data_IF_017621276070
#
_entry.id   IF_017621276070
#
_cell.length_a   1.000
_cell.length_b   1.000
_cell.length_c   1.000
_cell.angle_alpha   90.00
_cell.angle_beta   90.00
_cell.angle_gamma   90.00
#
_symmetry.space_group_name_H-M   'P 1'
#
loop_
_entity.id
_entity.type
_entity.pdbx_description
1 polymer ?
#
# COMPACT_ATOMS: atom_id res chain seq x y z
N UNK A 1 -33.14 34.62 8.56
CA UNK A 1 -31.90 33.56 8.46
C UNK A 1 -32.27 32.19 8.19
N UNK A 2 -32.30 32.09 6.53
CA UNK A 2 -32.46 31.03 4.98
C UNK A 2 -32.17 31.37 3.67
N UNK A 3 -31.18 33.02 3.74
CA UNK A 3 -30.39 33.36 2.29
C UNK A 3 -29.52 33.37 1.82
N UNK A 4 -28.95 32.44 3.30
CA UNK A 4 -26.91 33.08 3.08
C UNK A 4 -26.39 31.60 2.46
N UNK A 5 -27.42 30.53 2.60
CA UNK A 5 -27.02 29.29 2.60
C UNK A 5 -27.45 28.82 0.88
N UNK A 6 -27.76 29.33 0.29
CA UNK A 6 -28.05 28.82 -1.62
C UNK A 6 -27.50 29.36 -2.46
N UNK A 7 -26.01 30.40 -2.26
CA UNK A 7 -24.47 30.43 -2.59
C UNK A 7 -23.92 30.67 -2.97
N UNK A 8 -23.81 29.60 -1.93
CA UNK A 8 -22.43 28.79 -1.90
C UNK A 8 -22.70 27.02 -2.09
N UNK A 9 -23.55 26.85 -3.05
CA UNK A 9 -24.01 25.28 -3.90
C UNK A 9 -23.67 25.71 -4.92
N UNK A 10 -23.57 26.90 -6.09
CA UNK A 10 -24.02 27.33 -7.42
C UNK A 10 -22.55 27.25 -7.75
N UNK A 11 -21.71 27.32 -7.07
CA UNK A 11 -20.16 27.54 -7.79
C UNK A 11 -19.25 26.25 -7.97
N UNK A 12 -19.86 25.07 -7.80
CA UNK A 12 -18.73 24.38 -8.29
C UNK A 12 -18.79 23.20 -9.20
N UNK A 13 -19.97 24.00 -9.74
CA UNK A 13 -20.14 23.17 -11.10
C UNK A 13 -20.46 23.53 -12.57
N UNK A 14 -19.36 24.12 -13.12
CA UNK A 14 -18.69 25.24 -14.17
C UNK A 14 -17.55 24.02 -14.79
N UNK A 15 -17.36 22.95 -15.31
CA UNK A 15 -15.99 22.72 -15.93
C UNK A 15 -16.40 21.19 -16.71
N UNK A 16 -17.45 20.82 -17.00
CA UNK A 16 -17.84 19.64 -17.38
C UNK A 16 -18.03 19.58 -18.96
N UNK A 17 -17.08 18.95 -19.51
CA UNK A 17 -16.65 18.84 -20.92
C UNK A 17 -18.24 18.31 -20.97
N UNK A 18 -19.30 19.09 -22.21
CA UNK A 18 -20.01 18.25 -22.43
C UNK A 18 -19.94 17.32 -23.97
N UNK A 19 -21.07 16.22 -23.54
CA UNK A 19 -20.99 14.93 -24.26
C UNK A 19 -20.86 15.17 -26.13
N UNK A 20 -21.18 16.24 -26.23
CA UNK A 20 -20.48 16.88 -27.97
C UNK A 20 -19.11 17.22 -28.01
N UNK A 21 -18.55 17.73 -26.99
CA UNK A 21 -17.06 18.40 -27.16
C UNK A 21 -16.40 17.16 -26.78
N UNK A 22 -16.59 15.84 -25.82
CA UNK A 22 -15.70 14.99 -25.91
C UNK A 22 -16.32 14.16 -27.43
N UNK A 23 -16.99 13.73 -28.06
CA UNK A 23 -17.62 13.20 -29.22
C UNK A 23 -16.72 13.94 -30.77
N UNK A 24 -17.07 15.50 -30.67
CA UNK A 24 -15.70 16.30 -31.57
C UNK A 24 -14.72 16.34 -30.87
N UNK A 25 -13.88 15.96 -29.66
CA UNK A 25 -12.56 15.86 -29.93
C UNK A 25 -12.05 14.16 -29.96
N UNK A 26 -12.90 13.46 -30.57
CA UNK A 26 -12.48 12.06 -30.89
C UNK A 26 -12.09 11.85 -32.38
N UNK A 27 -13.17 12.90 -32.60
CA UNK A 27 -13.16 12.82 -34.52
C UNK A 27 -11.82 13.80 -35.17
N UNK A 28 -11.16 14.04 -34.46
CA UNK A 28 -10.01 14.85 -34.56
C UNK A 28 -8.77 13.92 -34.52
N UNK A 29 -8.96 12.72 -33.46
CA UNK A 29 -7.92 11.45 -33.46
C UNK A 29 -7.36 10.66 -34.18
N UNK A 30 -8.38 10.88 -35.32
CA UNK A 30 -7.83 9.91 -36.22
C UNK A 30 -6.77 10.44 -37.84
N UNK A 31 -6.94 11.39 -37.77
CA UNK A 31 -5.76 11.87 -38.92
C UNK A 31 -4.57 12.08 -37.53
N UNK A 32 -4.22 12.47 -36.78
CA UNK A 32 -3.42 12.75 -35.83
C UNK A 32 -2.52 11.19 -35.80
N UNK A 33 -3.25 10.15 -35.80
CA UNK A 33 -2.53 8.74 -35.42
C UNK A 33 -1.25 7.80 -36.66
N UNK A 34 -1.41 8.87 -37.41
CA UNK A 34 -0.66 8.52 -38.50
C UNK A 34 0.84 9.40 -38.13
N UNK A 35 0.62 10.66 -37.97
CA UNK A 35 1.86 11.67 -37.74
C UNK A 35 2.19 11.61 -36.45
N UNK A 36 1.40 11.05 -35.23
CA UNK A 36 1.35 11.11 -33.58
C UNK A 36 2.42 10.14 -33.14
N UNK A 37 2.63 9.05 -33.67
CA UNK A 37 3.45 7.90 -33.11
C UNK A 37 5.07 8.55 -32.49
N UNK A 38 5.48 9.73 -32.91
CA UNK A 38 6.91 10.31 -32.49
C UNK A 38 6.68 11.24 -31.51
N UNK A 39 5.84 12.11 -31.40
CA UNK A 39 5.33 13.26 -30.48
C UNK A 39 4.81 12.47 -29.18
N UNK A 40 3.94 11.87 -28.90
CA UNK A 40 3.59 10.90 -27.58
C UNK A 40 4.43 10.81 -27.11
N UNK A 41 5.50 9.88 -27.44
CA UNK A 41 7.11 9.45 -26.94
C UNK A 41 7.49 10.48 -26.46
N UNK A 42 7.36 11.73 -26.77
CA UNK A 42 8.03 12.98 -26.44
C UNK A 42 7.79 13.97 -24.78
N UNK A 43 6.44 13.46 -25.00
CA UNK A 43 5.41 13.76 -24.00
C UNK A 43 5.36 13.39 -22.53
N UNK A 44 5.62 11.99 -22.68
CA UNK A 44 5.79 11.26 -21.31
C UNK A 44 7.06 11.62 -20.66
N UNK A 45 6.76 11.78 -19.62
CA UNK A 45 7.97 12.02 -18.71
C UNK A 45 8.40 10.74 -18.60
N UNK A 46 10.05 10.64 -18.75
CA UNK A 46 10.56 9.33 -18.59
C UNK A 46 10.65 8.89 -17.41
N UNK A 47 10.06 9.61 -16.37
CA UNK A 47 10.33 9.26 -15.20
C UNK A 47 9.00 8.86 -14.34
N UNK A 48 8.48 7.47 -15.02
CA UNK A 48 7.83 7.21 -14.49
C UNK A 48 8.42 6.01 -12.98
N UNK A 49 8.46 6.75 -12.36
CA UNK A 49 9.30 5.82 -11.53
C UNK A 49 8.74 4.36 -10.96
N UNK A 50 9.68 3.40 -11.49
CA UNK A 50 8.45 2.38 -11.49
C UNK A 50 9.42 1.87 -10.43
N UNK A 51 8.66 1.63 -9.25
CA UNK A 51 9.32 1.32 -7.93
C UNK A 51 9.35 -0.08 -7.69
N UNK A 52 10.65 -1.35 -8.21
CA UNK A 52 11.15 -2.44 -8.55
C UNK A 52 10.15 -2.95 -8.01
N UNK A 53 9.40 -4.40 -8.64
CA UNK A 53 8.81 -5.43 -7.98
C UNK A 53 9.33 -6.53 -7.59
N UNK A 54 8.70 -6.73 -6.08
CA UNK A 54 9.31 -7.74 -5.24
C UNK A 54 9.80 -8.88 -5.86
N UNK A 55 10.96 -9.50 -5.78
CA UNK A 55 11.20 -11.07 -6.25
C UNK A 55 10.68 -12.21 -5.68
N UNK A 56 9.66 -11.64 -4.50
CA UNK A 56 8.81 -12.74 -3.75
C UNK A 56 7.97 -12.35 -2.83
N UNK A 57 7.60 -13.22 -2.13
CA UNK A 57 6.33 -12.80 -1.50
C UNK A 57 6.28 -14.51 -0.44
N UNK A 58 5.63 -14.25 1.17
CA UNK A 58 4.74 -15.36 1.61
C UNK A 58 3.67 -15.87 1.33
N UNK A 59 3.69 -16.88 0.66
CA UNK A 59 2.22 -17.63 0.44
C UNK A 59 2.15 -18.40 1.83
N UNK A 60 0.58 -18.29 2.41
CA UNK A 60 0.52 -19.14 3.78
C UNK A 60 -0.73 -19.78 3.59
N UNK A 61 -0.61 -20.89 3.66
CA UNK A 61 -1.94 -21.72 3.55
C UNK A 61 -3.16 -21.68 4.79
N UNK A 62 -4.07 -20.91 4.81
CA UNK A 62 -4.75 -20.59 5.94
C UNK A 62 -5.42 -22.10 6.35
N UNK A 63 -5.68 -23.00 5.34
CA UNK A 63 -6.57 -24.06 5.68
C UNK A 63 -4.91 -25.12 6.68
N UNK A 64 -4.47 -24.86 6.36
CA UNK A 64 -3.49 -25.48 7.08
C UNK A 64 -2.55 -25.31 8.29
N UNK A 65 -3.33 -23.94 8.74
CA UNK A 65 -2.82 -22.56 9.57
C UNK A 65 -3.85 -23.70 11.22
N UNK A 66 -2.78 -23.99 11.81
CA UNK A 66 -3.42 -24.49 13.48
C UNK A 66 -3.42 -23.11 14.18
N UNK A 67 -2.86 -22.28 14.03
CA UNK A 67 -2.93 -20.82 14.68
C UNK A 67 -2.19 -21.44 15.63
N UNK A 68 -0.95 -22.06 16.07
CA UNK A 68 -0.06 -22.23 17.37
C UNK A 68 1.05 -20.99 17.43
N UNK A 69 0.55 -19.57 16.30
CA UNK A 69 1.67 -18.07 16.85
C UNK A 69 3.24 -18.68 16.76
N UNK A 70 3.43 -19.88 16.03
CA UNK A 70 4.98 -20.23 16.56
C UNK A 70 5.91 -19.47 15.26
N UNK A 71 5.53 -19.17 14.11
CA UNK A 71 5.73 -17.81 13.59
C UNK A 71 5.82 -16.68 14.09
N UNK A 72 4.73 -16.24 14.55
CA UNK A 72 5.09 -14.77 15.52
C UNK A 72 5.75 -14.58 16.57
N UNK A 73 6.17 -15.78 17.46
CA UNK A 73 7.19 -15.71 18.25
C UNK A 73 8.59 -16.06 17.30
N UNK A 74 9.02 -16.71 16.31
CA UNK A 74 10.00 -17.38 15.67
C UNK A 74 10.18 -15.24 14.92
N UNK A 75 9.52 -14.77 14.46
CA UNK A 75 10.08 -13.73 13.97
C UNK A 75 10.11 -12.61 14.97
N UNK A 76 9.39 -12.79 16.01
CA UNK A 76 9.93 -11.68 17.09
C UNK A 76 11.25 -12.16 17.70
N UNK A 77 11.99 -12.97 17.95
CA UNK A 77 12.89 -13.58 18.37
C UNK A 77 14.03 -13.42 17.56
N UNK A 78 13.76 -13.64 15.92
CA UNK A 78 14.98 -13.41 15.10
C UNK A 78 14.97 -11.73 15.13
N UNK A 79 14.04 -10.52 14.94
CA UNK A 79 14.04 -9.05 14.77
C UNK A 79 14.64 -8.63 16.22
N UNK A 80 14.34 -9.05 17.36
CA UNK A 80 14.20 -8.26 18.41
C UNK A 80 14.70 -9.07 19.65
N UNK A 81 15.55 -10.24 18.95
CA UNK A 81 16.32 -10.96 20.09
C UNK A 81 15.46 -11.32 21.48
N UNK A 82 14.60 -11.41 21.05
CA UNK A 82 13.35 -11.72 22.52
C UNK A 82 11.68 -11.90 22.18
N UNK A 83 11.33 -12.80 22.93
CA UNK A 83 9.87 -13.12 22.59
C UNK A 83 8.86 -11.50 22.65
N UNK A 84 8.32 -10.88 21.99
CA UNK A 84 7.52 -9.81 22.01
C UNK A 84 6.38 -10.53 20.97
N UNK A 85 5.19 -11.04 21.01
CA UNK A 85 4.32 -11.17 19.86
C UNK A 85 3.59 -9.64 19.50
N UNK A 86 3.48 -8.83 20.27
CA UNK A 86 2.91 -7.48 19.83
C UNK A 86 3.77 -6.66 18.77
N UNK A 87 5.15 -6.98 18.46
CA UNK A 87 5.97 -6.06 17.71
C UNK A 87 6.25 -7.17 16.57
N UNK A 88 5.50 -8.69 16.78
CA UNK A 88 6.07 -9.54 15.75
C UNK A 88 5.75 -8.50 14.18
N UNK A 89 6.53 -8.93 13.29
CA UNK A 89 6.23 -8.31 11.78
C UNK A 89 5.17 -9.66 10.98
N UNK A 90 5.10 -10.39 11.79
CA UNK A 90 3.43 -11.61 10.98
C UNK A 90 2.63 -11.28 12.22
N UNK A 91 1.64 -11.11 12.09
CA UNK A 91 0.28 -11.33 12.65
C UNK A 91 -0.54 -12.50 12.42
N UNK A 92 -1.02 -12.87 13.92
CA UNK A 92 -1.97 -14.42 13.46
C UNK A 92 -3.41 -13.87 13.78
N UNK A 93 -4.40 -13.52 13.64
CA UNK A 93 -5.34 -13.37 13.69
C UNK A 93 -6.45 -14.63 14.13
N UNK A 94 -7.22 -14.84 14.82
CA UNK A 94 -8.32 -15.99 15.09
C UNK A 94 -9.71 -15.49 15.05
N UNK A 95 -10.46 -16.10 14.98
CA UNK A 95 -11.96 -15.38 14.90
C UNK A 95 -12.17 -16.01 16.36
N UNK A 96 -12.36 -15.03 17.40
CA UNK A 96 -12.46 -14.86 19.05
C UNK A 96 -13.90 -15.65 19.08
N UNK A 97 -15.09 -15.89 18.23
CA UNK A 97 -16.32 -15.96 18.37
C UNK A 97 -16.56 -17.41 18.07
N UNK A 98 -16.02 -18.42 17.80
CA UNK A 98 -15.82 -19.99 18.67
C UNK A 98 -17.26 -20.39 17.01
N UNK A 99 -16.84 -20.47 15.90
CA UNK A 99 -16.40 -21.21 14.60
C UNK A 99 -15.72 -22.19 14.63
N UNK A 100 -15.13 -23.37 14.70
CA UNK A 100 -14.35 -24.29 14.07
C UNK A 100 -13.96 -24.97 13.09
N UNK A 101 -14.18 -23.86 12.14
CA UNK A 101 -13.22 -24.46 10.57
C UNK A 101 -11.86 -23.71 10.80
N UNK A 102 -11.13 -24.62 10.33
CA UNK A 102 -9.62 -24.21 10.65
C UNK A 102 -9.63 -23.12 9.16
N UNK A 103 -10.94 -22.36 8.61
CA UNK A 103 -10.70 -21.39 7.81
C UNK A 103 -10.48 -19.91 8.88
N UNK A 104 -10.80 -20.01 9.86
CA UNK A 104 -11.26 -18.46 10.78
C UNK A 104 -9.90 -18.37 11.32
N UNK A 105 -8.39 -18.48 10.82
CA UNK A 105 -7.25 -18.27 10.89
C UNK A 105 -6.78 -17.81 9.88
N UNK A 106 -6.16 -16.21 9.98
CA UNK A 106 -5.84 -15.25 9.50
C UNK A 106 -4.11 -14.75 9.67
N UNK A 107 -3.26 -15.21 8.67
CA UNK A 107 -1.67 -14.37 8.89
C UNK A 107 -1.39 -13.61 8.37
N UNK A 108 -1.23 -12.53 9.03
CA UNK A 108 -1.14 -11.17 8.58
C UNK A 108 0.20 -10.36 8.44
N UNK A 109 0.81 -10.42 7.01
CA UNK A 109 2.10 -10.31 7.19
C UNK A 109 2.50 -9.42 5.23
N UNK A 110 3.01 -8.32 5.37
CA UNK A 110 3.09 -8.30 4.07
C UNK A 110 2.77 -8.76 3.24
N UNK A 111 2.30 -7.96 1.95
CA UNK A 111 1.93 -8.85 0.80
C UNK A 111 3.03 -8.68 -0.42
N UNK A 112 3.97 -7.62 -0.14
CA UNK A 112 5.19 -7.21 -1.06
C UNK A 112 4.13 -6.38 -2.17
N UNK A 113 3.17 -5.85 -2.15
CA UNK A 113 2.47 -4.98 -3.22
C UNK A 113 3.11 -4.54 -4.68
N UNK A 114 2.89 -4.95 -5.71
CA UNK A 114 3.51 -4.33 -6.56
C UNK A 114 3.35 -2.76 -6.82
N UNK A 115 1.94 -2.05 -6.15
CA UNK A 115 1.88 -0.64 -5.79
C UNK A 115 1.99 -0.13 -4.88
N UNK A 116 3.00 0.06 -3.88
CA UNK A 116 3.00 0.06 -2.50
C UNK A 116 2.92 1.25 -2.35
N UNK A 117 1.81 1.62 -1.87
CA UNK A 117 0.95 3.13 -1.35
C UNK A 117 1.84 3.28 0.07
N UNK A 118 3.00 2.53 0.54
CA UNK A 118 3.12 2.55 2.12
C UNK A 118 4.39 3.74 1.37
N UNK A 119 5.20 2.67 0.34
CA UNK A 119 6.15 3.63 -0.26
C UNK A 119 5.83 4.98 -0.44
N UNK A 120 5.00 5.10 -1.29
CA UNK A 120 4.50 6.51 -1.84
C UNK A 120 4.18 7.34 -0.85
N UNK A 121 3.89 7.04 0.41
CA UNK A 121 3.35 7.94 1.55
C UNK A 121 4.21 8.23 2.09
N UNK A 122 5.26 7.63 2.10
CA UNK A 122 6.87 7.58 3.16
C UNK A 122 7.54 9.24 2.67
N UNK A 123 7.25 10.46 3.60
CA UNK A 123 8.17 11.17 2.88
C UNK A 123 9.00 11.64 3.09
N UNK A 124 9.74 10.93 4.15
CA UNK A 124 11.11 10.57 3.90
C UNK A 124 12.04 9.44 3.50
N UNK A 125 11.30 8.95 2.78
CA UNK A 125 12.06 7.66 2.16
C UNK A 125 12.27 6.54 2.56
N UNK A 126 11.97 6.58 4.18
CA UNK A 126 12.72 5.57 5.06
C UNK A 126 11.65 4.17 4.66
N UNK A 127 10.59 4.30 4.50
CA UNK A 127 9.48 2.76 3.61
C UNK A 127 10.23 3.09 1.98
N UNK A 128 10.88 2.24 1.09
CA UNK A 128 11.78 1.84 0.35
C UNK A 128 10.97 0.54 -0.40
N UNK A 129 11.72 0.22 -1.59
CA UNK A 129 11.78 -0.87 -2.00
C UNK A 129 13.37 -0.96 -2.25
N UNK A 130 13.97 -2.39 -2.01
CA UNK A 130 15.14 -2.62 -1.86
C UNK A 130 15.81 -2.69 -3.77
N UNK A 131 16.53 -2.17 -3.91
CA UNK A 131 17.40 -2.05 -5.64
C UNK A 131 17.20 -3.26 -6.35
N UNK A 132 18.02 -4.24 -5.36
CA UNK A 132 18.75 -5.67 -5.91
C UNK A 132 17.17 -6.46 -5.61
N UNK A 133 16.34 -6.48 -4.90
CA UNK A 133 15.34 -7.52 -5.06
C UNK A 133 14.18 -7.09 -4.91
N UNK A 134 13.68 -5.78 -4.83
CA UNK A 134 12.83 -5.29 -4.60
C UNK A 134 12.01 -5.31 -3.43
N UNK A 135 12.28 -5.90 -2.41
CA UNK A 135 11.59 -6.37 -1.14
C UNK A 135 11.29 -4.99 -0.35
N UNK A 136 10.06 -4.34 -0.23
CA UNK A 136 9.90 -3.38 0.84
C UNK A 136 10.88 -3.38 1.86
N UNK A 137 11.14 -3.02 2.72
CA UNK A 137 11.69 -2.55 3.47
C UNK A 137 11.62 -1.12 4.66
N UNK A 138 12.14 -0.84 5.19
CA UNK A 138 11.98 -0.04 6.63
C UNK A 138 13.59 0.56 6.63
N UNK A 139 13.78 1.62 6.74
CA UNK A 139 15.59 1.99 7.17
C UNK A 139 14.86 2.74 8.64
N UNK A 140 15.38 2.29 9.44
CA UNK A 140 14.86 2.90 10.91
C UNK A 140 15.50 4.33 11.43
N UNK A 141 16.57 4.19 10.83
CA UNK A 141 17.41 5.27 10.93
C UNK A 141 16.81 6.51 10.54
N UNK A 142 16.03 6.31 9.06
CA UNK A 142 15.36 7.70 8.79
C UNK A 142 14.04 7.72 9.06
N UNK A 143 13.57 6.44 9.49
CA UNK A 143 11.94 6.96 9.90
C UNK A 143 11.60 7.67 11.22
N UNK A 144 10.93 8.65 10.59
CA UNK A 144 10.49 9.88 11.41
C UNK A 144 9.33 9.10 12.30
N UNK A 145 8.23 8.07 12.63
CA UNK A 145 7.36 7.89 13.12
C UNK A 145 6.05 8.72 12.70
N UNK A 146 5.96 9.19 11.37
CA UNK A 146 4.89 9.78 11.17
C UNK A 146 3.28 9.07 10.81
N UNK A 147 3.61 7.80 11.25
CA UNK A 147 2.98 6.72 10.24
C UNK A 147 1.60 6.29 9.61
N UNK A 148 2.84 7.72 8.74
CA UNK A 148 1.53 7.46 7.25
C UNK A 148 1.49 6.18 6.27
N UNK A 149 2.34 5.34 6.62
CA UNK A 149 2.99 4.19 5.94
C UNK A 149 2.00 3.11 6.51
N UNK A 150 1.79 2.89 8.09
CA UNK A 150 0.47 2.41 8.28
C UNK A 150 -1.09 2.96 8.28
N UNK A 151 -0.88 3.76 7.88
CA UNK A 151 -2.74 4.27 7.55
C UNK A 151 -2.73 4.09 6.06
N UNK A 152 -2.10 4.07 4.80
CA UNK A 152 -1.53 3.86 3.51
C UNK A 152 -1.62 2.47 3.01
N UNK A 153 -1.47 1.79 4.23
CA UNK A 153 -1.66 0.52 3.84
C UNK A 153 -3.10 -0.16 3.52
N UNK A 154 -3.17 -0.22 2.20
CA UNK A 154 -4.64 -0.86 1.81
C UNK A 154 -5.46 -2.35 2.48
N UNK A 155 -4.32 -2.53 3.38
CA UNK A 155 -5.33 -3.86 3.83
C UNK A 155 -5.78 -3.82 5.58
N UNK A 156 -6.39 -4.27 6.05
CA UNK A 156 -7.33 -4.06 7.24
C UNK A 156 -7.06 -5.73 8.03
N UNK A 157 -6.45 -5.65 8.95
CA UNK A 157 -5.73 -4.58 9.30
C UNK A 157 -4.53 -4.84 8.87
N UNK A 158 -3.53 -2.97 8.79
CA UNK A 158 -2.83 -3.01 8.31
C UNK A 158 -1.32 -4.41 8.18
N UNK A 159 -1.08 -4.52 7.43
CA UNK A 159 0.35 -5.12 6.85
C UNK A 159 1.61 -4.26 7.43
N UNK A 160 1.55 -2.50 8.09
CA UNK A 160 2.68 -2.13 8.60
C UNK A 160 2.26 -2.18 9.66
N UNK A 161 3.54 -2.64 10.88
CA UNK A 161 3.17 -2.92 12.44
C UNK A 161 3.94 -1.05 12.79
N UNK A 162 3.43 -1.09 13.89
CA UNK A 162 4.11 -0.02 14.36
C UNK A 162 4.68 -0.60 15.82
N UNK A 163 5.95 -0.02 16.37
CA UNK A 163 6.74 -0.19 17.62
C UNK A 163 6.69 0.70 17.55
N UNK A 164 5.96 0.65 19.03
CA UNK A 164 5.61 1.83 20.32
C UNK A 164 7.07 1.66 21.48
N UNK A 165 7.93 1.00 21.29
CA UNK A 165 8.95 1.02 21.96
C UNK A 165 10.26 1.98 21.20
N UNK A 166 10.14 1.63 20.50
CA UNK A 166 11.72 2.54 19.24
C UNK A 166 11.10 3.62 18.14
N UNK A 167 9.41 3.54 18.48
CA UNK A 167 8.89 4.63 17.79
C UNK A 167 9.00 4.64 16.05
N UNK A 168 9.16 3.42 15.74
CA UNK A 168 9.14 2.96 14.22
C UNK A 168 8.05 2.52 13.29
N UNK A 169 8.07 2.94 12.12
CA UNK A 169 7.33 1.35 11.66
C UNK A 169 7.82 0.52 11.28
N UNK A 170 7.75 -0.91 11.13
CA UNK A 170 7.83 -2.50 10.53
C UNK A 170 7.47 -3.09 9.82
N UNK A 171 7.67 -3.96 9.43
CA UNK A 171 6.71 -4.94 8.62
C UNK A 171 8.06 -5.95 8.12
N UNK A 172 7.00 -7.17 7.40
CA UNK A 172 7.40 -8.57 7.16
C UNK A 172 8.48 -7.92 5.69
N UNK A 173 9.78 -8.19 5.87
CA UNK A 173 11.21 -8.35 4.97
C UNK A 173 11.50 -9.36 4.17
N UNK A 174 10.47 -10.77 4.75
CA UNK A 174 10.60 -11.75 4.01
C UNK A 174 11.82 -12.81 4.57
#
# INVERSE_FOLDING_TARGET
MTETNQRATDAQHKGGLSRRQFIAGIGGLGIGAVLGSGITALLLPDDVYAIEASQGYLLVDAKKCAGCETCVISCSLAHLGRINTSLSRIQVMKNALGSFPSDDVMQNQCRQCPYPSCVEACPVGAMHADPETGVRLVDEGKCIGCERCVEACPFTPSRVQWNFEDKHAQKCDL
#
